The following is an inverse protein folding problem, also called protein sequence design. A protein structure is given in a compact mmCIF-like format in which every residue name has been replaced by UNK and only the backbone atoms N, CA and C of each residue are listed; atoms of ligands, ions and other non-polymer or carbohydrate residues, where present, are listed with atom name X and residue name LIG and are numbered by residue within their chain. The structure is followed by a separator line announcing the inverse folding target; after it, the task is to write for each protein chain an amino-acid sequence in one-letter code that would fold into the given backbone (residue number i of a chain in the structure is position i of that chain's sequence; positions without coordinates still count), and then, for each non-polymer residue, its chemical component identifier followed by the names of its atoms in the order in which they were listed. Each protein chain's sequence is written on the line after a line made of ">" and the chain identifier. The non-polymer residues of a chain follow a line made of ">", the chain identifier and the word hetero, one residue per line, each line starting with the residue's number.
data_IF_193221781472
#
_entry.id   IF_193221781472
#
_cell.length_a   1.000
_cell.length_b   1.000
_cell.length_c   1.000
_cell.angle_alpha   90.00
_cell.angle_beta   90.00
_cell.angle_gamma   90.00
#
_symmetry.space_group_name_H-M   'P 1'
#
loop_
_entity.id
_entity.type
_entity.pdbx_description
1 polymer ?
#
# COMPACT_ATOMS: atom_id res chain seq x y z
N UNK A 1 25.45 -53.76 44.10
CA UNK A 1 25.37 -53.49 42.66
C UNK A 1 24.40 -51.85 42.74
N UNK A 2 24.38 -51.15 42.15
CA UNK A 2 23.12 -50.18 42.00
C UNK A 2 23.34 -49.48 40.42
N UNK A 3 22.33 -50.16 40.17
CA UNK A 3 22.24 -49.33 38.28
C UNK A 3 21.69 -48.08 38.13
N UNK A 4 22.69 -47.48 37.51
CA UNK A 4 22.82 -45.93 37.10
C UNK A 4 21.57 -45.87 36.28
N UNK A 5 20.41 -45.86 35.98
CA UNK A 5 19.51 -44.95 34.61
C UNK A 5 20.12 -44.00 34.15
N UNK A 6 20.68 -43.77 33.05
CA UNK A 6 21.04 -43.02 32.09
C UNK A 6 19.53 -42.49 31.51
N UNK A 7 19.46 -41.29 31.62
CA UNK A 7 17.98 -40.68 30.83
C UNK A 7 18.78 -39.54 30.20
N UNK A 8 18.65 -40.34 28.95
CA UNK A 8 18.87 -39.55 27.48
C UNK A 8 18.11 -38.58 26.90
N UNK A 9 18.24 -37.32 27.23
CA UNK A 9 17.48 -36.16 26.85
C UNK A 9 17.24 -35.94 25.47
N UNK A 10 16.54 -36.30 24.89
CA UNK A 10 16.48 -35.98 23.40
C UNK A 10 15.72 -34.28 22.99
N UNK A 11 16.97 -33.26 22.87
CA UNK A 11 17.01 -31.84 22.99
C UNK A 11 15.67 -31.94 21.31
N UNK A 12 15.14 -32.28 20.93
CA UNK A 12 14.12 -31.73 19.85
C UNK A 12 14.20 -30.09 19.32
N UNK A 13 15.22 -30.16 18.72
CA UNK A 13 15.71 -28.54 18.26
C UNK A 13 14.22 -28.32 17.13
N UNK A 14 12.95 -27.94 17.24
CA UNK A 14 12.43 -27.53 16.79
C UNK A 14 12.47 -26.45 15.86
N UNK A 15 12.92 -26.95 14.18
CA UNK A 15 13.56 -26.30 12.98
C UNK A 15 11.99 -25.52 12.91
N UNK A 16 11.86 -24.33 13.33
CA UNK A 16 10.18 -23.55 13.02
C UNK A 16 10.83 -23.03 11.43
N UNK A 17 10.22 -23.66 10.65
CA UNK A 17 10.02 -22.79 9.14
C UNK A 17 9.76 -21.81 9.03
N UNK A 18 9.94 -20.65 8.81
CA UNK A 18 8.75 -19.43 8.97
C UNK A 18 8.42 -19.71 8.01
N UNK A 19 7.42 -19.72 8.10
CA UNK A 19 5.91 -20.47 6.71
C UNK A 19 6.06 -18.70 6.11
N UNK A 20 6.04 -18.69 4.81
CA UNK A 20 6.17 -18.12 4.08
C UNK A 20 4.18 -17.23 3.49
N UNK A 21 4.37 -16.06 4.62
CA UNK A 21 2.90 -15.63 4.75
C UNK A 21 2.15 -15.20 3.20
N UNK A 22 0.98 -15.39 2.83
CA UNK A 22 0.36 -14.97 2.19
C UNK A 22 -0.43 -13.98 2.22
N UNK A 23 -0.40 -12.72 1.59
CA UNK A 23 -1.50 -11.31 1.86
C UNK A 23 -1.38 -10.89 0.33
N UNK A 24 -2.32 -10.32 0.53
CA UNK A 24 -3.06 -9.76 -0.79
C UNK A 24 -3.03 -8.09 -0.18
N UNK A 25 -2.62 -7.70 -0.79
CA UNK A 25 -2.55 -5.47 -1.02
C UNK A 25 -3.01 -5.08 -1.86
N UNK A 26 -3.79 -4.06 -1.66
CA UNK A 26 -4.09 -3.44 -2.53
C UNK A 26 -4.46 -1.56 -2.67
N UNK A 27 -3.98 -1.18 -3.63
CA UNK A 27 -3.81 0.34 -3.90
C UNK A 27 -5.51 0.62 -4.71
N UNK A 28 -6.13 1.88 -4.06
CA UNK A 28 -6.86 2.70 -4.47
C UNK A 28 -6.93 4.06 -4.32
N UNK A 29 -7.25 4.59 -5.37
CA UNK A 29 -7.18 6.22 -5.24
C UNK A 29 -8.81 6.59 -5.23
N UNK A 30 -9.52 7.18 -4.09
CA UNK A 30 -10.38 7.18 -4.13
C UNK A 30 -11.07 8.19 -4.12
N UNK A 31 -10.53 9.55 -4.61
CA UNK A 31 -11.34 10.86 -5.17
C UNK A 31 -12.19 11.36 -4.43
N UNK A 32 -11.25 11.87 -3.21
CA UNK A 32 -12.46 11.98 -1.88
C UNK A 32 -13.34 11.53 -1.33
N UNK A 33 -13.59 10.42 -2.15
CA UNK A 33 -15.24 10.01 -2.31
C UNK A 33 -16.14 10.22 -3.51
N UNK A 34 -15.66 11.14 -4.13
CA UNK A 34 -16.58 11.51 -5.58
C UNK A 34 -16.62 10.66 -6.41
N UNK A 35 -18.11 10.23 -6.32
CA UNK A 35 -18.48 9.49 -7.80
C UNK A 35 -18.09 9.85 -9.23
N UNK A 36 -18.14 9.36 -10.13
CA UNK A 36 -18.08 10.17 -11.93
C UNK A 36 -19.53 10.49 -12.12
N UNK A 37 -20.41 9.48 -11.15
CA UNK A 37 -22.01 9.93 -11.45
C UNK A 37 -22.60 10.98 -10.76
N UNK A 38 -21.79 11.73 -9.87
CA UNK A 38 -21.80 13.42 -9.18
C UNK A 38 -22.24 12.20 -7.63
N UNK A 39 -22.44 10.96 -7.33
CA UNK A 39 -22.98 10.79 -5.73
C UNK A 39 -21.60 10.93 -4.88
N UNK A 40 -21.45 11.53 -3.92
CA UNK A 40 -20.18 11.43 -3.00
C UNK A 40 -20.27 10.50 -2.01
N UNK A 41 -19.86 9.98 -2.14
CA UNK A 41 -20.30 8.14 -1.67
C UNK A 41 -19.24 7.40 -1.26
N UNK A 42 -18.46 7.48 -0.04
CA UNK A 42 -17.02 6.51 0.29
C UNK A 42 -17.59 5.07 0.57
N UNK A 43 -18.61 5.18 0.60
CA UNK A 43 -19.11 3.62 1.34
C UNK A 43 -19.02 2.83 0.27
N UNK A 44 -19.20 2.76 -1.00
CA UNK A 44 -19.01 2.60 -2.72
C UNK A 44 -17.32 1.95 -2.76
N UNK A 45 -16.56 2.63 -2.43
CA UNK A 45 -14.98 2.10 -2.17
C UNK A 45 -14.95 1.51 -1.23
N UNK A 46 -15.50 1.52 0.10
CA UNK A 46 -15.49 0.72 1.27
C UNK A 46 -15.86 -0.57 1.00
N UNK A 47 -17.41 -0.74 -0.18
CA UNK A 47 -17.92 -2.08 -0.23
C UNK A 47 -17.25 -2.96 -1.61
N UNK A 48 -16.45 -2.23 -2.37
CA UNK A 48 -15.09 -2.79 -3.11
C UNK A 48 -13.95 -3.31 -1.95
N UNK A 49 -13.76 -2.91 -1.07
CA UNK A 49 -12.52 -2.92 -0.25
C UNK A 49 -13.07 -4.80 0.73
N UNK A 50 -14.42 -4.23 0.93
CA UNK A 50 -15.03 -5.43 1.34
C UNK A 50 -15.23 -6.76 0.93
N UNK A 51 -15.47 -6.55 -0.44
CA UNK A 51 -15.67 -7.62 -1.39
C UNK A 51 -14.59 -8.22 -1.80
N UNK A 52 -13.19 -7.77 -1.97
CA UNK A 52 -12.39 -7.84 -2.30
C UNK A 52 -11.10 -8.82 -1.00
N UNK A 53 -11.49 -8.36 0.00
CA UNK A 53 -10.89 -8.50 1.11
C UNK A 53 -9.60 -8.73 1.05
N UNK A 54 -8.83 -7.70 1.15
CA UNK A 54 -7.41 -7.43 1.39
C UNK A 54 -6.91 -7.62 2.88
N UNK A 55 -5.82 -7.60 2.98
CA UNK A 55 -4.94 -7.66 4.17
C UNK A 55 -4.95 -6.35 4.85
N UNK A 56 -4.10 -5.55 3.62
CA UNK A 56 -3.75 -4.14 3.53
C UNK A 56 -4.15 -3.15 2.13
N UNK A 57 -4.66 -1.95 2.40
CA UNK A 57 -4.66 -0.77 1.70
C UNK A 57 -4.39 0.23 1.54
N UNK A 58 -3.49 0.41 0.16
CA UNK A 58 -3.11 1.67 0.21
C UNK A 58 -4.62 2.64 -0.42
N UNK A 59 -4.65 3.94 0.58
CA UNK A 59 -5.59 4.96 0.11
C UNK A 59 -5.34 6.14 -0.64
N UNK A 60 -5.35 6.58 -1.62
CA UNK A 60 -5.00 7.80 -1.95
C UNK A 60 -6.44 8.73 -1.96
N UNK A 61 -6.10 10.13 -2.18
CA UNK A 61 -6.88 11.28 -2.18
C UNK A 61 -7.93 10.89 -1.12
N UNK A 62 -7.47 10.88 0.26
CA UNK A 62 -8.71 11.08 1.48
C UNK A 62 -8.43 12.28 2.20
N UNK A 63 -10.11 12.89 1.98
CA UNK A 63 -10.34 13.98 3.17
C UNK A 63 -10.36 13.61 4.47
N UNK A 64 -10.06 14.40 5.72
CA UNK A 64 -10.84 14.47 6.80
C UNK A 64 -11.22 15.73 7.46
N UNK A 65 -12.44 15.75 7.75
CA UNK A 65 -13.43 16.68 7.98
C UNK A 65 -13.05 17.80 7.07
N UNK A 66 -13.39 17.97 5.86
CA UNK A 66 -13.15 19.01 4.86
C UNK A 66 -14.29 19.56 4.89
N UNK A 67 -14.92 20.97 4.38
CA UNK A 67 -16.13 21.48 4.23
C UNK A 67 -16.71 20.39 2.71
N UNK A 68 -16.29 19.85 1.85
CA UNK A 68 -16.86 18.84 0.69
C UNK A 68 -16.95 17.62 1.60
N UNK A 69 -16.32 17.03 2.51
CA UNK A 69 -16.84 15.82 3.96
C UNK A 69 -16.66 16.37 5.16
N UNK A 70 -17.66 16.80 5.49
CA UNK A 70 -17.75 17.06 6.99
C UNK A 70 -17.39 15.73 8.07
N UNK A 71 -16.87 14.52 7.59
CA UNK A 71 -16.70 13.49 7.96
C UNK A 71 -15.21 12.83 7.81
N UNK A 72 -14.65 11.90 8.76
CA UNK A 72 -13.34 11.41 8.58
C UNK A 72 -13.68 10.02 7.38
N UNK A 73 -13.51 10.61 6.09
CA UNK A 73 -13.83 9.66 5.07
C UNK A 73 -12.66 8.36 4.90
N UNK A 74 -11.99 8.26 5.31
CA UNK A 74 -11.12 7.04 5.83
C UNK A 74 -11.63 5.98 7.17
N UNK A 75 -12.17 6.59 7.67
CA UNK A 75 -12.76 6.33 8.95
C UNK A 75 -14.25 5.35 8.33
N UNK A 76 -15.07 6.20 7.83
CA UNK A 76 -16.07 5.73 6.81
C UNK A 76 -15.83 4.68 6.09
N UNK A 77 -14.85 4.79 5.10
CA UNK A 77 -14.37 3.62 4.37
C UNK A 77 -13.84 2.59 5.09
N UNK A 78 -13.50 2.66 6.42
CA UNK A 78 -12.63 1.18 7.28
C UNK A 78 -14.03 0.55 7.61
N UNK A 79 -15.05 1.52 8.15
CA UNK A 79 -15.97 0.63 8.42
C UNK A 79 -17.10 0.09 7.51
N UNK A 80 -17.19 0.79 6.37
CA UNK A 80 -18.08 -0.09 5.33
C UNK A 80 -17.20 -1.08 4.37
N UNK A 81 -15.99 -1.35 4.61
CA UNK A 81 -15.13 -2.56 4.63
C UNK A 81 -15.40 -3.62 5.34
N UNK A 82 -15.70 -3.40 6.47
CA UNK A 82 -15.94 -4.87 7.67
C UNK A 82 -15.23 -4.35 8.96
N UNK A 83 -14.91 -3.28 9.20
CA UNK A 83 -14.25 -2.56 10.42
C UNK A 83 -12.40 -2.96 10.12
N UNK A 84 -12.10 -2.50 9.18
CA UNK A 84 -10.27 -2.02 9.06
C UNK A 84 -10.06 -1.15 10.02
N UNK A 85 -8.49 -1.15 10.59
CA UNK A 85 -7.88 -0.12 11.21
C UNK A 85 -7.46 0.65 10.27
N UNK A 86 -7.48 2.01 10.55
CA UNK A 86 -7.44 2.88 9.48
C UNK A 86 -6.49 4.13 10.00
N UNK A 87 -5.39 4.49 8.84
CA UNK A 87 -4.09 5.39 9.01
C UNK A 87 -4.13 6.15 8.43
N UNK A 88 -4.10 7.51 9.08
CA UNK A 88 -4.50 8.49 7.91
C UNK A 88 -2.92 9.30 7.69
N UNK A 89 -2.41 9.81 6.56
CA UNK A 89 -1.03 10.61 6.69
C UNK A 89 -1.60 11.94 5.84
N UNK A 90 -1.46 13.27 6.72
CA UNK A 90 -2.03 14.45 6.15
C UNK A 90 -1.18 14.95 5.35
N UNK A 91 -1.09 15.32 3.82
CA UNK A 91 -0.36 15.85 2.99
C UNK A 91 -0.52 17.58 3.09
N UNK A 92 -2.07 18.12 3.30
CA UNK A 92 -2.28 19.57 3.20
C UNK A 92 -3.61 19.90 4.01
N UNK A 93 -3.45 20.88 4.79
CA UNK A 93 -4.81 21.55 5.01
C UNK A 93 -5.60 21.77 4.02
N UNK A 94 -6.96 21.22 4.46
CA UNK A 94 -8.17 21.55 2.89
C UNK A 94 -9.91 21.72 3.73
N UNK A 95 -10.20 22.80 3.16
CA UNK A 95 -11.65 23.46 3.14
C UNK A 95 -11.64 23.61 4.82
N UNK A 96 -10.90 23.71 5.65
CA UNK A 96 -11.16 23.55 7.16
C UNK A 96 -11.06 22.84 7.97
N UNK A 97 -10.69 21.49 6.89
CA UNK A 97 -9.98 19.95 7.65
C UNK A 97 -8.49 19.75 7.19
N UNK A 98 -8.42 18.46 6.76
CA UNK A 98 -6.89 17.89 5.78
C UNK A 98 -7.35 16.90 4.88
N UNK A 99 -6.15 17.21 4.36
CA UNK A 99 -6.78 15.84 2.80
C UNK A 99 -5.35 15.39 2.48
N UNK A 100 -5.20 13.87 2.29
CA UNK A 100 -3.94 13.15 2.41
C UNK A 100 -3.87 11.69 1.96
N UNK A 101 -3.30 10.98 2.23
CA UNK A 101 -3.29 9.48 1.90
C UNK A 101 -3.79 8.62 2.90
N UNK A 102 -4.02 7.40 3.18
CA UNK A 102 -4.55 6.42 4.24
C UNK A 102 -4.03 4.91 3.92
N UNK A 103 -4.12 4.29 4.99
CA UNK A 103 -3.65 2.72 5.03
C UNK A 103 -4.81 2.05 5.51
N UNK A 104 -5.42 1.08 5.42
CA UNK A 104 -7.07 0.14 5.82
C UNK A 104 -5.52 -0.82 6.53
N UNK A 105 -6.30 -1.79 7.40
CA UNK A 105 -5.50 -2.92 7.25
C UNK A 105 -6.60 -3.52 8.62
N UNK A 106 -6.44 -5.36 8.47
CA UNK A 106 -6.84 -5.85 8.88
C UNK A 106 -6.28 -5.95 10.28
N UNK A 107 -5.51 -6.50 10.63
CA UNK A 107 -4.48 -6.31 11.47
C UNK A 107 -4.29 -4.78 12.37
N UNK A 108 -3.77 -4.66 13.38
CA UNK A 108 -3.27 -3.56 14.09
C UNK A 108 -1.92 -3.02 13.99
N UNK A 109 -1.49 -2.00 13.15
CA UNK A 109 -0.11 -1.45 12.83
C UNK A 109 0.57 -1.26 14.19
N UNK A 110 1.62 -1.45 14.29
CA UNK A 110 2.83 -1.31 15.61
C UNK A 110 2.80 0.02 15.71
N UNK A 111 3.61 0.97 14.22
CA UNK A 111 3.93 1.81 14.37
C UNK A 111 2.72 2.78 12.95
N UNK A 112 3.11 3.61 12.98
CA UNK A 112 2.89 4.85 11.83
C UNK A 112 4.01 5.90 11.91
N UNK A 113 4.82 6.51 10.38
CA UNK A 113 5.40 7.79 10.15
C UNK A 113 4.78 7.97 9.12
N UNK A 114 5.06 9.34 8.78
CA UNK A 114 4.08 10.42 7.75
C UNK A 114 5.78 10.84 7.47
N UNK A 115 6.31 10.67 6.08
CA UNK A 115 7.23 11.93 5.60
C UNK A 115 6.54 12.62 4.56
N UNK A 116 7.06 13.51 4.42
CA UNK A 116 6.91 14.46 3.19
C UNK A 116 7.56 14.63 1.96
N UNK A 117 7.09 14.55 0.79
CA UNK A 117 7.72 14.15 -0.17
C UNK A 117 7.76 15.60 -1.40
N UNK A 118 8.39 15.75 -2.39
CA UNK A 118 8.41 17.32 -2.91
C UNK A 118 7.70 17.12 -4.12
N UNK A 119 6.84 18.40 -3.86
CA UNK A 119 5.76 18.75 -5.31
C UNK A 119 5.50 19.97 -4.52
N UNK A 120 5.90 21.05 -5.69
CA UNK A 120 5.68 22.76 -5.76
C UNK A 120 4.59 23.18 -5.55
N UNK A 121 3.49 22.87 -5.86
CA UNK A 121 1.83 23.09 -5.91
C UNK A 121 1.43 22.57 -4.43
N UNK A 122 0.77 20.99 -4.93
CA UNK A 122 0.28 20.34 -3.63
C UNK A 122 1.46 19.51 -2.92
N UNK A 123 1.56 19.66 -2.23
CA UNK A 123 2.86 19.10 -1.31
C UNK A 123 2.35 17.67 -0.65
N UNK A 124 2.81 16.18 -1.55
CA UNK A 124 2.85 14.85 -1.19
C UNK A 124 3.49 14.43 0.35
N UNK A 125 3.41 13.38 0.18
CA UNK A 125 4.13 12.76 1.18
C UNK A 125 3.33 10.74 0.67
N UNK A 126 4.54 10.15 1.95
CA UNK A 126 4.44 8.71 2.07
C UNK A 126 3.94 8.59 3.07
N UNK A 127 3.22 7.39 3.49
CA UNK A 127 3.20 6.79 5.04
C UNK A 127 3.26 5.75 5.28
N UNK A 128 4.13 5.48 6.04
CA UNK A 128 4.98 4.40 6.39
C UNK A 128 4.19 4.02 7.54
N UNK A 129 3.56 2.50 7.61
CA UNK A 129 2.81 1.47 8.22
C UNK A 129 3.41 0.13 8.58
N UNK A 130 4.03 0.16 9.90
CA UNK A 130 4.45 -0.82 10.26
C UNK A 130 3.27 -2.38 10.55
N UNK A 131 3.61 -3.00 9.93
CA UNK A 131 3.02 -4.15 10.59
C UNK A 131 4.03 -5.12 11.37
N UNK A 132 3.51 -6.29 11.88
CA UNK A 132 4.15 -7.43 12.60
C UNK A 132 5.33 -7.81 11.68
N UNK A 133 4.74 -8.37 10.49
CA UNK A 133 5.65 -9.27 9.58
C UNK A 133 6.13 -8.52 8.68
N UNK A 134 5.43 -6.90 7.96
CA UNK A 134 5.78 -6.26 6.58
C UNK A 134 5.91 -4.63 7.08
N UNK A 135 6.01 -4.00 5.98
CA UNK A 135 5.61 -2.48 6.23
C UNK A 135 4.99 -2.40 4.53
N UNK A 136 4.28 -1.11 5.11
CA UNK A 136 3.34 -0.81 3.90
C UNK A 136 3.32 0.44 3.74
N UNK A 137 3.95 1.13 3.00
CA UNK A 137 4.14 2.35 2.50
C UNK A 137 3.36 2.60 1.21
N UNK A 138 2.05 3.70 1.68
CA UNK A 138 1.69 4.35 1.08
C UNK A 138 1.45 5.84 0.35
N UNK A 139 1.81 5.49 -0.84
CA UNK A 139 2.13 7.44 -1.49
C UNK A 139 1.38 7.77 -2.40
N UNK A 140 0.93 8.85 -2.87
CA UNK A 140 0.23 9.88 -3.62
C UNK A 140 1.39 10.39 -4.48
N UNK A 141 2.05 10.28 -5.88
CA UNK A 141 3.93 11.12 -6.42
C UNK A 141 2.95 12.57 -7.22
N UNK A 142 3.52 13.07 -7.55
CA UNK A 142 3.59 14.43 -7.87
C UNK A 142 3.42 14.39 -9.46
N UNK A 143 2.33 15.61 -9.98
CA UNK A 143 2.04 15.35 -11.19
C UNK A 143 3.13 15.59 -12.20
N UNK A 144 4.46 16.54 -11.67
CA UNK A 144 5.80 16.50 -11.98
C UNK A 144 6.68 15.50 -12.40
N UNK A 145 7.80 15.03 -13.22
CA UNK A 145 8.28 13.93 -13.19
C UNK A 145 10.09 14.71 -12.39
N UNK A 146 10.21 15.45 -12.59
CA UNK A 146 11.68 15.81 -11.50
C UNK A 146 11.25 15.67 -10.29
N UNK A 147 10.28 15.98 -9.38
CA UNK A 147 9.74 15.54 -8.30
C UNK A 147 9.11 14.16 -7.55
N UNK A 148 8.81 13.10 -8.99
CA UNK A 148 8.48 12.64 -8.72
C UNK A 148 9.84 11.56 -8.40
N UNK A 149 10.97 11.49 -9.39
CA UNK A 149 12.35 10.74 -9.91
C UNK A 149 12.71 11.43 -8.42
N UNK A 150 12.64 12.39 -7.68
CA UNK A 150 13.14 12.88 -6.44
C UNK A 150 12.49 11.66 -5.04
N UNK A 151 11.30 11.81 -5.61
CA UNK A 151 10.09 11.15 -4.14
C UNK A 151 10.53 9.51 -4.25
N UNK A 152 11.21 9.22 -5.59
CA UNK A 152 11.70 7.48 -5.37
C UNK A 152 12.81 7.45 -4.84
N UNK A 153 13.54 8.67 -4.71
CA UNK A 153 15.11 8.17 -3.94
C UNK A 153 14.82 8.54 -2.58
N UNK A 154 13.90 9.50 -2.04
CA UNK A 154 13.38 9.63 -0.19
C UNK A 154 12.86 8.66 -0.11
N UNK A 155 11.77 7.77 -1.55
CA UNK A 155 11.22 6.94 -0.65
C UNK A 155 12.49 5.42 -0.24
N UNK A 156 13.32 5.38 -1.61
CA UNK A 156 14.20 4.17 -1.27
C UNK A 156 15.15 4.57 0.08
N UNK A 157 15.35 6.20 0.34
CA UNK A 157 16.45 6.33 1.59
C UNK A 157 15.94 5.99 2.85
N UNK A 158 14.67 6.05 3.17
CA UNK A 158 13.81 5.75 4.31
C UNK A 158 13.82 4.29 4.49
N UNK A 159 13.49 3.22 2.90
CA UNK A 159 12.97 2.33 3.24
C UNK A 159 14.75 1.41 3.39
N UNK A 160 15.81 2.17 3.73
CA UNK A 160 17.20 1.81 4.06
C UNK A 160 17.39 1.79 5.27
N UNK A 161 16.76 2.75 6.13
CA UNK A 161 16.56 2.70 7.74
C UNK A 161 15.60 2.30 8.43
N UNK A 162 14.77 1.37 7.20
CA UNK A 162 13.33 0.52 8.26
C UNK A 162 14.36 -0.82 8.66
N UNK A 163 13.12 -1.62 9.82
CA UNK A 163 13.92 -2.88 10.42
C UNK A 163 14.04 -3.90 8.93
N UNK A 164 14.81 -4.68 8.83
CA UNK A 164 15.14 -5.89 8.13
C UNK A 164 13.57 -6.89 7.94
N UNK A 165 12.66 -6.42 7.25
CA UNK A 165 10.96 -7.05 7.10
C UNK A 165 10.83 -6.58 5.97
N UNK A 166 9.88 -7.73 5.13
CA UNK A 166 9.33 -7.33 3.32
C UNK A 166 9.08 -5.47 3.72
N UNK A 167 8.90 -4.99 2.63
CA UNK A 167 8.23 -3.86 2.21
C UNK A 167 7.47 -4.16 0.65
N UNK A 168 6.07 -2.62 1.10
CA UNK A 168 5.16 -3.46 0.35
C UNK A 168 5.35 -1.36 -0.17
N UNK A 169 5.09 -1.42 -1.25
CA UNK A 169 5.69 0.22 -1.56
C UNK A 169 3.87 0.29 -2.65
N UNK A 170 2.74 1.19 -2.02
CA UNK A 170 2.08 0.99 -2.68
C UNK A 170 1.40 2.51 -2.85
N UNK A 171 0.56 2.62 -4.34
CA UNK A 171 -0.51 4.00 -4.48
C UNK A 171 -0.43 4.19 -6.34
N UNK A 172 -1.03 5.72 -5.86
CA UNK A 172 -0.75 6.26 -7.78
C UNK A 172 0.48 6.96 -7.70
N UNK A 173 1.18 6.59 -8.68
CA UNK A 173 2.73 7.19 -8.93
C UNK A 173 2.25 8.67 -9.89
N UNK A 174 1.36 8.48 -10.59
CA UNK A 174 1.24 9.91 -11.87
C UNK A 174 2.05 9.31 -13.00
N UNK A 175 2.59 7.89 -13.03
CA UNK A 175 3.38 8.13 -13.85
C UNK A 175 3.51 6.77 -14.53
N UNK A 176 3.85 6.61 -15.98
CA UNK A 176 3.40 5.54 -16.72
C UNK A 176 4.63 4.37 -16.85
N UNK A 177 4.61 3.71 -17.33
CA UNK A 177 5.70 2.07 -17.00
C UNK A 177 6.95 2.33 -17.87
N UNK A 178 7.33 3.26 -18.40
CA UNK A 178 8.20 3.39 -19.09
C UNK A 178 8.98 4.76 -18.55
N UNK A 179 8.17 5.55 -17.80
CA UNK A 179 8.78 6.79 -17.39
C UNK A 179 9.56 7.03 -16.10
N UNK A 180 10.82 7.69 -16.31
CA UNK A 180 11.92 7.63 -15.06
C UNK A 180 11.61 7.31 -13.93
N UNK A 181 10.69 7.63 -13.32
CA UNK A 181 10.33 7.32 -11.90
C UNK A 181 10.31 5.64 -11.74
N UNK A 182 9.11 5.11 -12.58
CA UNK A 182 8.66 3.81 -12.52
C UNK A 182 10.05 2.72 -12.57
N UNK A 183 11.19 3.31 -13.84
CA UNK A 183 12.12 2.26 -14.14
C UNK A 183 13.36 3.04 -12.92
N UNK A 184 13.12 3.92 -12.02
CA UNK A 184 14.10 3.60 -10.77
C UNK A 184 13.29 2.99 -9.61
N UNK A 185 12.43 2.80 -9.69
CA UNK A 185 11.46 1.54 -8.84
C UNK A 185 12.19 0.63 -9.30
N UNK A 186 12.41 0.28 -10.09
CA UNK A 186 12.54 -1.35 -10.52
C UNK A 186 13.73 -1.59 -10.63
N UNK A 187 14.64 -0.65 -10.20
CA UNK A 187 16.14 -1.09 -10.44
C UNK A 187 16.64 -1.44 -8.66
N UNK A 188 15.47 -1.39 -7.13
CA UNK A 188 15.59 -1.72 -6.13
C UNK A 188 14.62 -2.08 -5.79
N UNK A 189 13.45 -2.10 -6.38
CA UNK A 189 11.86 -3.18 -6.09
C UNK A 189 11.51 -3.87 -7.20
N UNK A 190 10.60 -5.09 -6.70
CA UNK A 190 9.95 -5.80 -7.63
C UNK A 190 8.70 -5.24 -7.75
N UNK A 191 8.55 -5.27 -9.15
CA UNK A 191 7.05 -4.96 -9.08
C UNK A 191 5.91 -5.87 -8.98
N UNK A 192 4.94 -5.45 -8.72
CA UNK A 192 4.00 -6.92 -8.24
C UNK A 192 2.51 -6.89 -9.14
N UNK A 193 2.34 -5.70 -9.39
CA UNK A 193 1.02 -5.25 -10.52
C UNK A 193 1.27 -5.51 -11.86
N UNK A 194 0.65 -6.12 -12.75
CA UNK A 194 0.87 -5.96 -14.35
C UNK A 194 0.87 -4.51 -14.93
N UNK A 195 2.00 -4.13 -15.47
CA UNK A 195 1.88 -2.55 -15.58
C UNK A 195 1.19 -2.35 -17.20
N UNK A 196 1.36 -3.68 -17.81
CA UNK A 196 0.33 -3.52 -19.04
C UNK A 196 -1.18 -3.46 -18.83
N UNK A 197 -1.68 -3.35 -18.02
CA UNK A 197 -3.10 -3.42 -17.24
C UNK A 197 -3.78 -1.79 -17.27
N UNK A 198 -4.49 -0.83 -17.48
CA UNK A 198 -4.86 0.05 -16.90
C UNK A 198 -5.55 0.71 -16.11
N UNK A 199 -5.00 1.56 -15.50
CA UNK A 199 -6.04 2.23 -14.06
C UNK A 199 -7.44 3.48 -14.03
N UNK A 200 -6.09 3.88 -14.78
CA UNK A 200 -7.03 5.52 -15.31
C UNK A 200 -7.22 6.09 -16.65
N UNK A 201 -8.31 6.42 -17.16
CA UNK A 201 -9.37 6.87 -16.02
C UNK A 201 -10.55 5.70 -16.03
N UNK A 202 -11.20 5.04 -14.67
CA UNK A 202 -11.76 4.32 -14.93
C UNK A 202 -12.97 3.87 -15.89
N UNK A 203 -14.06 5.14 -16.27
CA UNK A 203 -14.48 4.82 -17.28
C UNK A 203 -14.39 4.73 -18.70
N UNK A 204 -12.99 5.04 -19.04
CA UNK A 204 -12.16 4.44 -20.44
C UNK A 204 -10.89 4.01 -20.45
N UNK A 205 -10.30 2.72 -19.16
CA UNK A 205 -8.88 2.81 -18.56
C UNK A 205 -7.80 2.81 -19.98
N UNK A 206 -6.88 3.67 -19.83
CA UNK A 206 -5.84 4.15 -21.37
C UNK A 206 -4.26 4.19 -20.41
N UNK A 207 -4.37 4.59 -19.12
CA UNK A 207 -3.62 4.33 -18.53
C UNK A 207 -3.11 3.48 -17.26
N UNK A 208 -1.47 2.99 -17.05
CA UNK A 208 -1.18 2.30 -16.14
C UNK A 208 -0.42 3.42 -15.46
N UNK A 209 -1.02 3.73 -13.44
CA UNK A 209 -0.81 4.52 -12.78
C UNK A 209 -0.85 4.22 -11.71
N UNK A 210 -1.36 3.04 -11.03
CA UNK A 210 -1.60 3.16 -9.71
C UNK A 210 -0.65 1.74 -10.12
N UNK A 211 0.46 1.42 -8.82
CA UNK A 211 1.79 0.01 -8.84
C UNK A 211 1.06 -0.29 -7.05
N UNK A 212 2.13 -1.16 -6.84
CA UNK A 212 2.31 -1.94 -5.97
C UNK A 212 3.82 -2.79 -6.42
N UNK A 213 4.77 -2.53 -5.54
CA UNK A 213 6.03 -3.24 -5.55
C UNK A 213 6.35 -3.73 -4.51
N UNK A 214 7.66 -4.97 -4.55
CA UNK A 214 8.25 -5.29 -3.54
C UNK A 214 9.49 -4.73 -3.07
N UNK A 215 9.47 -4.66 -1.67
CA UNK A 215 11.38 -4.66 -1.57
C UNK A 215 11.72 -5.31 -0.04
N UNK A 216 13.42 -5.36 -0.11
CA UNK A 216 13.18 -6.18 0.61
C UNK A 216 12.79 -8.14 1.38
N UNK A 217 12.24 -8.13 0.32
CA UNK A 217 11.88 -9.89 0.17
C UNK A 217 11.79 -10.54 -0.73
N UNK A 218 11.67 -11.75 -0.79
CA UNK A 218 10.95 -12.68 -1.93
C UNK A 218 9.44 -12.74 -2.41
N UNK A 219 9.13 -12.37 -3.41
CA UNK A 219 8.08 -12.28 -3.49
C UNK A 219 7.66 -12.85 -5.02
N UNK A 220 6.38 -14.27 -4.77
CA UNK A 220 5.86 -14.75 -5.55
C UNK A 220 4.27 -14.33 -5.62
N UNK A 221 3.96 -13.64 -6.90
CA UNK A 221 2.61 -13.57 -6.93
C UNK A 221 1.97 -14.71 -7.38
N UNK A 222 0.69 -14.89 -6.78
CA UNK A 222 -0.13 -15.93 -7.04
C UNK A 222 -1.22 -15.65 -7.88
N UNK A 223 -1.88 -14.16 -7.58
CA UNK A 223 -2.52 -13.45 -8.48
C UNK A 223 -2.79 -12.16 -8.48
N UNK A 224 -3.54 -11.63 -9.53
CA UNK A 224 -3.62 -9.84 -9.85
C UNK A 224 -5.06 -9.83 -10.09
N UNK A 225 -5.97 -8.73 -9.84
CA UNK A 225 -6.88 -8.34 -10.14
C UNK A 225 -6.82 -6.87 -10.37
N UNK A 226 -7.84 -6.17 -11.02
CA UNK A 226 -8.18 -4.78 -11.23
C UNK A 226 -9.79 -4.96 -11.32
N UNK A 227 -10.06 -4.06 -10.45
CA UNK A 227 -11.58 -4.31 -10.44
C UNK A 227 -12.19 -2.88 -11.43
N UNK A 228 -13.67 -3.32 -12.18
CA UNK A 228 -13.59 -2.37 -13.59
C UNK A 228 -14.91 -1.86 -12.95
N UNK A 229 -14.95 -1.18 -11.60
CA UNK A 229 -15.68 -0.16 -11.27
C UNK A 229 -15.61 1.20 -11.35
N UNK A 230 -16.37 1.63 -12.69
CA UNK A 230 -15.86 3.08 -13.43
C UNK A 230 -16.82 4.26 -12.83
N UNK A 231 -17.49 3.87 -11.94
CA UNK A 231 -18.30 5.05 -11.38
C UNK A 231 -17.93 5.35 -9.56
N UNK A 232 -17.63 4.81 -9.15
CA UNK A 232 -16.84 4.97 -7.24
C UNK A 232 -15.95 6.04 -7.42
N UNK A 233 -14.84 5.61 -8.19
CA UNK A 233 -13.61 6.68 -8.49
C UNK A 233 -13.17 6.94 -9.92
N UNK A 234 -12.32 7.96 -10.29
CA UNK A 234 -11.90 7.80 -11.50
C UNK A 234 -10.59 7.13 -11.60
N UNK A 235 -10.55 6.34 -10.70
CA UNK A 235 -9.34 5.14 -10.60
C UNK A 235 -9.72 4.42 -10.31
N UNK A 236 -9.61 3.07 -11.52
CA UNK A 236 -10.32 1.43 -11.10
C UNK A 236 -8.95 0.88 -9.87
N UNK A 237 -9.35 0.47 -8.82
CA UNK A 237 -8.72 0.06 -7.60
C UNK A 237 -7.95 -1.31 -8.25
N UNK A 238 -7.03 -1.78 -7.22
CA UNK A 238 -6.21 -3.31 -8.11
C UNK A 238 -5.54 -3.90 -6.57
N UNK A 239 -5.44 -5.08 -6.51
CA UNK A 239 -4.67 -5.60 -5.48
C UNK A 239 -3.92 -6.75 -6.26
N UNK A 240 -2.66 -7.26 -5.62
CA UNK A 240 -2.28 -8.45 -5.82
C UNK A 240 -1.72 -9.47 -4.33
N UNK A 241 -2.25 -10.79 -5.02
CA UNK A 241 -2.04 -12.19 -4.04
C UNK A 241 -0.60 -12.59 -4.13
N UNK A 242 0.12 -12.50 -3.42
CA UNK A 242 1.47 -12.48 -3.09
C UNK A 242 2.02 -13.16 -1.76
N UNK A 243 2.42 -14.33 -1.94
CA UNK A 243 3.46 -15.33 -1.25
C UNK A 243 4.92 -14.25 -0.73
N UNK A 244 5.32 -14.02 0.20
CA UNK A 244 6.04 -13.59 0.39
C UNK A 244 7.38 -14.51 1.67
N UNK A 245 8.70 -14.33 1.44
CA UNK A 245 9.54 -15.20 1.88
C UNK A 245 10.68 -14.12 2.75
N UNK A 246 11.57 -14.21 3.28
CA UNK A 246 12.41 -13.69 3.91
C UNK A 246 13.25 -13.35 2.23
N UNK A 247 14.05 -12.35 2.45
CA UNK A 247 15.05 -11.27 1.37
C UNK A 247 16.51 -12.54 1.37
N UNK A 248 16.85 -13.29 0.24
CA UNK A 248 17.70 -14.06 0.03
C UNK A 248 18.97 -13.48 0.63
N UNK A 249 19.94 -13.73 1.60
CA UNK A 249 21.10 -13.01 1.83
C UNK A 249 21.75 -13.13 0.68
N UNK A 250 22.22 -11.54 -0.06
CA UNK A 250 23.35 -11.92 -1.26
C UNK A 250 24.53 -12.87 -0.72
N UNK A 251 25.04 -13.48 -1.07
CA UNK A 251 26.13 -14.16 -0.66
C UNK A 251 26.91 -12.59 -0.92
N UNK A 252 28.07 -12.10 0.32
CA UNK A 252 28.95 -10.72 -0.70
C UNK A 252 29.94 -11.88 -1.05
#
# INVERSE_FOLDING_TARGET
>A
MKKILLILAVLVMGVTTAEAQKLRVMSYNVKNGGGLDGIKEITRCGALVRDAQPDVVAVQEVDSVTRRNKFYVLGRMAEAAGGYHAYFGPTIPHGGGKYGIGVLTKEPALSTEFHRLPCPREPRGMLVVEMKKYYIICTHLSLSEPYRVESVKIIKDVISKLKNKPVFIAGDMNAKPASKPIVAFKEYATLLTDDSKYTFPSTNPRVCIDYIFGVNGSFKVLGRKIFYESLASDHLPLYVDVKVGKAKKSKK
#
